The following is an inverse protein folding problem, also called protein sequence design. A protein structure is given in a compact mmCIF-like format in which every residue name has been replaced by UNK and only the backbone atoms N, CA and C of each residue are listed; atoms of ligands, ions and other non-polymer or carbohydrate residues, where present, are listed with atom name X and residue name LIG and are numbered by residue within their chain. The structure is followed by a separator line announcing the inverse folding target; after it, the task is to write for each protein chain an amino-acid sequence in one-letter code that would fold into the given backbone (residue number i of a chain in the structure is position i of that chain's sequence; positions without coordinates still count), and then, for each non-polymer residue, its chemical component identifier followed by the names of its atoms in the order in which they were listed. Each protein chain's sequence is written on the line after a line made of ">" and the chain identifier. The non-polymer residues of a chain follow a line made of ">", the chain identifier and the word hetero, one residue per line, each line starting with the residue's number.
data_IF_850422513329
#
_entry.id   IF_850422513329
#
_cell.length_a   1.000
_cell.length_b   1.000
_cell.length_c   1.000
_cell.angle_alpha   90.00
_cell.angle_beta   90.00
_cell.angle_gamma   90.00
#
_symmetry.space_group_name_H-M   'P 1'
#
loop_
_entity.id
_entity.type
_entity.pdbx_description
1 polymer ?
#
# COMPACT_ATOMS: atom_id res chain seq x y z
N UNK A 1 8.98 -32.98 -26.94
CA UNK A 1 8.88 -32.12 -27.47
C UNK A 1 8.87 -30.94 -26.25
N UNK A 2 9.21 -29.55 -27.17
CA UNK A 2 8.88 -28.34 -26.53
C UNK A 2 7.51 -28.56 -25.96
N UNK A 3 6.94 -28.43 -24.26
CA UNK A 3 5.63 -27.92 -23.74
C UNK A 3 5.67 -26.75 -23.06
N UNK A 4 5.17 -26.15 -22.86
CA UNK A 4 3.54 -26.88 -23.78
C UNK A 4 3.72 -26.24 -25.23
N UNK A 5 2.60 -27.07 -25.74
CA UNK A 5 2.73 -26.42 -27.46
C UNK A 5 1.78 -25.36 -27.52
N UNK A 6 1.87 -24.88 -28.97
CA UNK A 6 0.38 -23.95 -29.26
C UNK A 6 -0.53 -24.84 -29.18
N UNK A 7 -1.16 -26.04 -29.69
CA UNK A 7 -2.27 -26.46 -29.71
C UNK A 7 -2.47 -26.79 -28.46
N UNK A 8 -1.65 -26.27 -26.90
CA UNK A 8 -1.89 -26.90 -25.67
C UNK A 8 -2.71 -25.64 -25.11
N UNK A 9 -2.08 -24.19 -25.61
CA UNK A 9 -2.27 -22.78 -25.41
C UNK A 9 -3.64 -22.64 -25.54
N UNK A 10 -3.90 -22.97 -26.78
CA UNK A 10 -5.27 -22.78 -27.44
C UNK A 10 -6.56 -23.41 -26.80
N UNK A 11 -5.99 -24.88 -26.02
CA UNK A 11 -7.22 -25.37 -25.93
C UNK A 11 -7.00 -24.59 -24.42
N UNK A 12 -6.37 -24.84 -23.49
CA UNK A 12 -6.28 -23.90 -22.45
C UNK A 12 -6.76 -22.25 -22.38
N UNK A 13 -7.00 -22.05 -23.13
CA UNK A 13 -7.51 -20.16 -23.25
C UNK A 13 -8.87 -20.40 -23.59
N UNK A 14 -9.62 -21.38 -24.52
CA UNK A 14 -10.73 -21.21 -25.22
C UNK A 14 -11.65 -21.98 -24.36
N UNK A 15 -11.20 -23.02 -23.37
CA UNK A 15 -11.54 -24.08 -22.05
C UNK A 15 -12.91 -23.16 -20.97
N UNK A 16 -12.84 -21.62 -21.27
CA UNK A 16 -13.97 -21.27 -20.63
C UNK A 16 -14.71 -20.32 -21.45
N UNK A 17 -14.99 -20.45 -22.65
CA UNK A 17 -16.09 -20.16 -23.19
C UNK A 17 -17.08 -21.25 -23.87
N UNK A 18 -18.43 -20.60 -23.46
CA UNK A 18 -19.42 -21.13 -23.53
C UNK A 18 -19.66 -22.03 -25.08
N UNK A 19 -20.54 -23.12 -25.06
CA UNK A 19 -20.21 -23.67 -26.35
C UNK A 19 -21.54 -23.13 -26.89
N UNK A 20 -21.08 -22.12 -28.00
CA UNK A 20 -21.31 -21.06 -29.01
C UNK A 20 -21.40 -19.80 -28.84
N UNK A 21 -20.13 -19.45 -28.10
CA UNK A 21 -20.06 -18.49 -27.91
C UNK A 21 -18.54 -17.85 -28.86
N UNK A 22 -18.40 -17.07 -29.58
CA UNK A 22 -16.82 -17.11 -30.38
C UNK A 22 -16.10 -16.98 -29.55
N UNK A 23 -14.64 -17.89 -30.32
CA UNK A 23 -13.90 -18.19 -29.29
C UNK A 23 -13.12 -17.07 -29.35
N UNK A 24 -12.51 -16.68 -27.64
CA UNK A 24 -11.86 -15.37 -27.36
C UNK A 24 -10.38 -15.40 -28.30
N UNK A 25 -9.66 -16.73 -28.47
CA UNK A 25 -8.74 -16.56 -29.19
C UNK A 25 -8.97 -17.20 -30.27
N UNK A 26 -8.57 -16.80 -31.43
CA UNK A 26 -8.75 -17.31 -32.98
C UNK A 26 -7.32 -17.61 -33.70
N UNK A 27 -6.18 -16.84 -33.39
CA UNK A 27 -4.94 -16.83 -33.57
C UNK A 27 -3.75 -16.64 -32.71
N UNK A 28 -2.57 -17.45 -33.12
CA UNK A 28 -1.07 -17.67 -32.81
C UNK A 28 -1.20 -16.36 -32.22
N UNK A 29 -1.19 -15.42 -33.03
CA UNK A 29 -1.01 -13.66 -32.46
C UNK A 29 -1.11 -13.21 -31.26
N UNK A 30 -2.56 -13.63 -31.27
CA UNK A 30 -3.35 -12.84 -29.65
C UNK A 30 -2.86 -13.51 -28.67
N UNK A 31 -1.84 -15.35 -28.55
CA UNK A 31 -1.17 -16.05 -27.49
C UNK A 31 -0.22 -15.01 -27.35
N UNK A 32 0.67 -14.59 -28.41
CA UNK A 32 1.59 -14.31 -28.45
C UNK A 32 2.22 -12.58 -27.70
N UNK A 33 0.88 -12.19 -28.33
CA UNK A 33 0.86 -10.37 -27.47
C UNK A 33 0.38 -10.48 -26.07
N UNK A 34 -0.53 -11.18 -25.71
CA UNK A 34 -0.62 -11.14 -24.33
C UNK A 34 0.40 -11.91 -23.35
N UNK A 35 1.17 -13.58 -23.86
CA UNK A 35 2.10 -13.38 -23.11
C UNK A 35 3.10 -12.70 -23.10
N UNK A 36 3.62 -11.44 -24.05
CA UNK A 36 4.68 -10.53 -24.31
C UNK A 36 4.10 -9.58 -23.19
N UNK A 37 2.80 -9.14 -23.27
CA UNK A 37 2.60 -7.69 -22.32
C UNK A 37 2.53 -8.73 -20.92
N UNK A 38 2.35 -9.63 -20.53
CA UNK A 38 2.09 -10.46 -19.33
C UNK A 38 4.16 -10.26 -18.63
N UNK A 39 4.93 -10.66 -19.62
CA UNK A 39 6.11 -10.65 -19.29
C UNK A 39 6.62 -9.56 -19.32
N UNK A 40 5.89 -8.48 -20.01
CA UNK A 40 6.62 -6.76 -19.57
C UNK A 40 5.91 -6.64 -18.62
N UNK A 41 5.14 -7.20 -17.44
CA UNK A 41 4.22 -6.92 -16.58
C UNK A 41 5.31 -7.40 -15.02
N UNK A 42 5.38 -8.67 -15.92
CA UNK A 42 6.62 -9.54 -14.63
C UNK A 42 8.01 -8.54 -14.83
N UNK A 43 8.45 -7.95 -16.09
CA UNK A 43 9.70 -7.03 -15.59
C UNK A 43 9.84 -6.08 -15.03
N UNK A 44 8.00 -5.16 -15.29
CA UNK A 44 7.77 -3.49 -14.13
C UNK A 44 7.51 -4.41 -12.47
N UNK A 45 7.74 -5.47 -12.29
CA UNK A 45 7.67 -5.87 -10.93
C UNK A 45 6.18 -6.47 -10.34
N UNK A 46 5.50 -6.32 -11.49
CA UNK A 46 4.05 -7.64 -10.65
C UNK A 46 4.68 -8.94 -10.52
N UNK A 47 3.96 -9.43 -9.29
CA UNK A 47 4.67 -10.62 -8.96
C UNK A 47 4.03 -11.83 -9.82
N UNK A 48 4.73 -12.58 -9.98
CA UNK A 48 4.36 -13.72 -10.92
C UNK A 48 3.52 -14.96 -10.11
N UNK A 49 2.30 -15.74 -11.27
CA UNK A 49 1.00 -15.94 -9.83
C UNK A 49 1.27 -17.65 -10.41
N UNK A 50 2.29 -18.10 -10.57
CA UNK A 50 2.86 -19.20 -10.68
C UNK A 50 4.45 -19.32 -10.06
N UNK A 51 4.75 -20.26 -9.62
CA UNK A 51 6.07 -20.73 -8.79
C UNK A 51 7.25 -20.62 -10.03
N UNK A 52 8.49 -19.66 -9.14
CA UNK A 52 9.22 -19.27 -10.14
C UNK A 52 10.52 -19.13 -9.57
N UNK A 53 11.46 -19.99 -10.41
CA UNK A 53 12.41 -19.38 -9.78
C UNK A 53 13.19 -17.68 -10.65
N UNK A 54 14.51 -17.44 -9.64
CA UNK A 54 15.13 -15.70 -10.06
C UNK A 54 15.69 -16.20 -11.80
N UNK A 55 15.82 -17.00 -11.85
CA UNK A 55 16.75 -17.17 -13.08
C UNK A 55 15.58 -17.90 -14.43
N UNK A 56 13.79 -18.10 -13.92
CA UNK A 56 13.42 -18.12 -15.05
C UNK A 56 13.29 -16.70 -15.86
N UNK A 57 13.03 -17.05 -17.15
CA UNK A 57 12.69 -15.83 -18.08
C UNK A 57 10.94 -15.36 -18.16
N UNK A 58 11.37 -13.78 -17.80
CA UNK A 58 9.95 -13.74 -17.96
C UNK A 58 9.10 -13.79 -19.40
N UNK A 59 9.32 -14.40 -20.16
CA UNK A 59 8.60 -14.79 -20.92
C UNK A 59 8.09 -15.92 -20.46
N UNK A 60 8.94 -17.15 -20.22
CA UNK A 60 8.49 -18.12 -19.83
C UNK A 60 7.79 -18.39 -18.91
N UNK A 61 7.58 -17.52 -17.21
CA UNK A 61 6.70 -17.52 -16.76
C UNK A 61 5.07 -17.70 -16.91
N UNK A 62 5.21 -16.04 -17.84
CA UNK A 62 3.91 -15.48 -18.46
C UNK A 62 3.50 -16.86 -19.48
N UNK A 63 4.61 -17.69 -20.05
CA UNK A 63 3.47 -18.78 -21.09
C UNK A 63 2.98 -19.86 -19.87
N UNK A 64 3.72 -20.40 -18.66
CA UNK A 64 3.35 -21.09 -17.52
C UNK A 64 2.06 -20.87 -16.81
N UNK A 65 1.97 -19.37 -16.65
CA UNK A 65 0.64 -18.86 -16.33
C UNK A 65 -0.57 -18.61 -17.18
N UNK A 66 -0.40 -18.86 -18.36
CA UNK A 66 -1.01 -19.08 -19.62
C UNK A 66 -1.78 -20.34 -19.80
N UNK A 67 -0.86 -21.48 -18.64
CA UNK A 67 -0.93 -23.03 -19.57
C UNK A 67 -1.72 -23.73 -18.08
N UNK A 68 -1.63 -22.70 -16.74
CA UNK A 68 -2.23 -22.95 -15.92
C UNK A 68 -3.66 -22.37 -15.63
N UNK A 69 -4.04 -21.48 -16.56
CA UNK A 69 -4.94 -20.62 -16.66
C UNK A 69 -5.20 -19.41 -15.36
N UNK A 70 -4.24 -19.17 -15.01
CA UNK A 70 -3.94 -17.95 -13.71
C UNK A 70 -4.33 -17.07 -14.89
N UNK A 71 -3.31 -16.74 -15.75
CA UNK A 71 -3.30 -15.93 -17.17
C UNK A 71 -4.75 -15.49 -18.16
N UNK A 72 -5.18 -15.00 -18.15
CA UNK A 72 -6.84 -14.90 -18.98
C UNK A 72 -6.70 -13.44 -20.05
N UNK A 73 -6.90 -14.35 -21.19
CA UNK A 73 -6.81 -13.24 -22.44
C UNK A 73 -8.85 -12.54 -22.60
N UNK A 74 -8.86 -11.30 -22.08
CA UNK A 74 -9.77 -10.79 -22.26
C UNK A 74 -10.14 -10.61 -23.51
N UNK A 75 -11.45 -10.11 -23.85
CA UNK A 75 -11.82 -9.30 -24.88
C UNK A 75 -12.01 -7.75 -25.03
N UNK A 76 -12.11 -7.69 -25.76
CA UNK A 76 -12.16 -5.76 -26.14
C UNK A 76 -13.28 -5.30 -25.33
N UNK A 77 -14.51 -5.87 -25.50
CA UNK A 77 -15.48 -5.29 -24.68
C UNK A 77 -15.24 -5.93 -22.92
N UNK A 78 -15.00 -6.68 -22.86
CA UNK A 78 -14.36 -7.05 -21.34
C UNK A 78 -13.38 -6.11 -20.78
N UNK A 79 -12.38 -6.24 -21.79
CA UNK A 79 -11.07 -5.14 -21.76
C UNK A 79 -11.66 -3.60 -21.09
N UNK A 80 -12.81 -3.11 -22.32
CA UNK A 80 -13.23 -1.95 -21.88
C UNK A 80 -13.78 -1.51 -20.50
N UNK A 81 -14.55 -2.60 -20.00
CA UNK A 81 -15.10 -2.67 -19.03
C UNK A 81 -14.86 -2.51 -17.63
N UNK A 82 -13.67 -3.45 -17.79
CA UNK A 82 -12.69 -3.44 -16.82
C UNK A 82 -11.71 -2.24 -16.34
N UNK A 83 -11.34 -1.32 -17.43
CA UNK A 83 -10.88 -0.19 -17.42
C UNK A 83 -11.64 0.67 -16.49
N UNK A 84 -13.27 0.93 -16.64
CA UNK A 84 -13.95 1.78 -16.73
C UNK A 84 -14.19 1.50 -14.82
N UNK A 85 -14.32 -0.09 -14.55
CA UNK A 85 -14.46 -0.12 -13.22
C UNK A 85 -13.24 -0.30 -12.62
N UNK A 86 -12.02 -0.15 -13.19
CA UNK A 86 -10.79 0.33 -12.42
C UNK A 86 -11.05 1.98 -12.38
N UNK A 87 -11.44 2.67 -13.01
CA UNK A 87 -11.18 4.39 -12.92
C UNK A 87 -12.45 4.66 -12.05
N UNK A 88 -13.58 3.85 -11.72
CA UNK A 88 -14.33 3.86 -10.89
C UNK A 88 -14.11 3.79 -9.55
N UNK A 89 -13.63 2.91 -9.41
CA UNK A 89 -12.52 2.14 -8.08
C UNK A 89 -11.46 3.61 -7.44
N UNK A 90 -10.80 3.90 -7.87
CA UNK A 90 -10.14 4.69 -8.30
C UNK A 90 -10.28 6.08 -7.87
N UNK A 91 -11.50 6.62 -8.32
CA UNK A 91 -12.19 7.56 -7.98
C UNK A 91 -12.72 7.82 -6.88
N UNK A 92 -13.64 6.31 -6.47
CA UNK A 92 -14.05 6.51 -4.80
C UNK A 92 -12.93 6.58 -3.91
N UNK A 93 -12.06 5.23 -3.79
CA UNK A 93 -10.78 5.94 -2.68
C UNK A 93 -10.28 7.10 -3.13
N UNK A 94 -10.04 7.42 -3.82
CA UNK A 94 -9.62 9.29 -3.56
C UNK A 94 -10.49 9.94 -3.21
N UNK A 95 -11.53 9.97 -3.16
CA UNK A 95 -13.35 10.79 -2.53
C UNK A 95 -12.95 10.13 -1.24
N UNK A 96 -13.16 8.70 -0.88
CA UNK A 96 -12.87 8.22 0.45
C UNK A 96 -11.75 9.19 1.58
N UNK A 97 -10.52 9.05 0.66
CA UNK A 97 -9.49 9.83 1.39
C UNK A 97 -9.64 11.30 1.69
N UNK A 98 -9.92 11.80 0.60
CA UNK A 98 -10.40 13.30 0.84
C UNK A 98 -11.37 13.62 1.70
N UNK A 99 -12.31 12.86 2.07
CA UNK A 99 -13.71 12.47 3.21
C UNK A 99 -13.30 12.12 4.83
N UNK A 100 -12.09 11.17 4.68
CA UNK A 100 -11.41 10.83 5.98
C UNK A 100 -10.79 12.02 6.24
N UNK A 101 -9.98 12.76 5.57
CA UNK A 101 -8.96 13.91 5.94
C UNK A 101 -9.72 15.07 6.17
N UNK A 102 -10.93 15.37 5.65
CA UNK A 102 -11.86 16.32 6.05
C UNK A 102 -12.89 16.57 7.95
N UNK A 103 -13.14 14.66 7.99
CA UNK A 103 -13.75 14.65 8.85
C UNK A 103 -12.48 14.73 10.27
N UNK A 104 -10.99 13.94 9.89
CA UNK A 104 -10.41 14.54 10.56
C UNK A 104 -9.86 15.64 11.48
N UNK A 105 -9.72 16.87 10.39
CA UNK A 105 -9.83 18.22 10.56
C UNK A 105 -10.83 18.73 11.56
N UNK A 106 -12.13 18.24 11.36
CA UNK A 106 -13.11 18.88 11.94
C UNK A 106 -13.02 17.76 12.92
N UNK A 107 -12.34 16.70 13.52
CA UNK A 107 -12.65 16.24 15.09
C UNK A 107 -11.28 16.88 15.17
N UNK A 108 -10.04 17.45 15.23
CA UNK A 108 -8.84 18.05 15.39
C UNK A 108 -9.56 19.70 16.26
N UNK A 109 -10.65 20.09 15.45
CA UNK A 109 -11.03 21.62 15.75
C UNK A 109 -12.03 21.50 16.78
N UNK A 110 -12.95 20.45 16.90
CA UNK A 110 -13.68 19.90 18.00
C UNK A 110 -13.00 19.81 19.28
N UNK A 111 -11.24 19.15 18.76
CA UNK A 111 -10.66 18.49 20.70
C UNK A 111 -10.02 19.62 20.48
N UNK A 112 -9.70 20.85 19.62
CA UNK A 112 -8.75 22.27 20.67
C UNK A 112 -9.84 23.15 21.33
N UNK A 113 -11.47 22.88 20.74
CA UNK A 113 -12.16 23.65 21.46
C UNK A 113 -12.87 23.13 22.76
N UNK A 114 -12.44 22.03 23.06
CA UNK A 114 -12.67 21.30 24.19
C UNK A 114 -11.80 21.21 25.19
N UNK A 115 -10.46 21.49 24.58
CA UNK A 115 -9.54 21.51 25.56
C UNK A 115 -9.47 23.11 26.07
N UNK A 116 -9.72 24.10 25.29
CA UNK A 116 -10.15 25.04 25.94
C UNK A 116 -11.22 25.65 26.94
N UNK A 117 -11.49 24.94 27.53
CA UNK A 117 -12.89 24.45 28.48
C UNK A 117 -12.80 24.48 29.78
N UNK A 118 -11.80 23.54 29.67
CA UNK A 118 -10.72 23.10 31.42
C UNK A 118 -10.13 24.09 32.15
N UNK A 119 -9.47 25.12 31.53
CA UNK A 119 -8.71 25.86 32.24
C UNK A 119 -9.55 27.59 33.08
N UNK A 120 -10.75 27.25 33.29
CA UNK A 120 -11.52 28.48 33.56
C UNK A 120 -12.63 28.12 34.96
N UNK A 121 -12.16 27.22 36.02
CA UNK A 121 -13.03 27.39 37.38
C UNK A 121 -11.40 27.50 38.04
N UNK A 122 -10.75 28.53 38.62
CA UNK A 122 -10.00 28.76 39.82
C UNK A 122 -10.48 29.88 40.00
N UNK A 123 -11.97 29.60 41.56
CA UNK A 123 -12.26 30.76 42.12
C UNK A 123 -11.92 30.96 43.04
N UNK A 124 -11.14 32.37 43.06
CA UNK A 124 -10.61 33.09 44.37
C UNK A 124 -11.83 32.77 45.85
N UNK A 125 -11.54 32.00 47.03
CA UNK A 125 -11.71 32.89 48.25
C UNK A 125 -11.47 31.32 49.38
N UNK A 126 -10.65 31.68 50.29
CA UNK A 126 -9.89 31.27 50.92
C UNK A 126 -9.11 31.75 51.57
N UNK A 127 -9.56 32.96 52.74
CA UNK A 127 -9.27 34.02 53.41
C UNK A 127 -8.68 33.29 55.23
N UNK A 128 -7.47 33.50 55.14
CA UNK A 128 -6.81 33.91 56.90
C UNK A 128 -7.11 32.61 57.50
N UNK A 129 -5.91 31.87 58.50
CA UNK A 129 -5.46 32.63 59.36
C UNK A 129 -3.91 31.83 59.95
N UNK A 130 -3.26 32.81 60.26
CA UNK A 130 -2.09 32.63 61.17
C UNK A 130 -0.72 32.35 60.99
N UNK A 131 0.30 32.84 61.44
CA UNK A 131 1.32 33.56 61.37
C UNK A 131 2.48 32.47 62.14
N UNK A 132 3.69 31.88 62.23
CA UNK A 132 4.60 31.90 62.67
C UNK A 132 5.75 31.66 61.60
N UNK A 133 6.88 32.90 61.72
CA UNK A 133 8.01 33.43 61.50
C UNK A 133 8.70 32.04 61.94
N UNK A 134 9.98 31.85 60.98
CA UNK A 134 11.06 31.76 61.45
C UNK A 134 12.14 31.73 59.98
N UNK A 135 13.19 32.85 60.43
CA UNK A 135 13.99 33.19 59.42
C UNK A 135 15.31 32.42 59.05
N UNK A 136 15.56 32.38 57.87
CA UNK A 136 16.73 32.07 57.18
C UNK A 136 17.25 30.32 57.02
N UNK A 137 17.55 30.13 55.34
CA UNK A 137 18.97 30.25 54.91
C UNK A 137 18.81 30.22 53.44
N UNK A 138 19.58 30.82 52.76
CA UNK A 138 20.23 30.68 51.48
C UNK A 138 21.32 29.33 51.56
N UNK A 139 21.04 28.29 50.82
CA UNK A 139 22.07 27.52 50.30
C UNK A 139 21.30 26.56 48.85
N UNK A 140 21.90 27.40 47.56
CA UNK A 140 22.78 27.11 46.91
C UNK A 140 23.15 25.40 46.96
N UNK A 141 23.63 24.78 45.43
CA UNK A 141 23.92 23.54 45.22
C UNK A 141 22.69 23.00 44.91
N UNK A 142 22.83 22.36 43.42
CA UNK A 142 23.50 22.41 42.51
C UNK A 142 22.80 21.53 41.02
N UNK A 143 23.26 23.13 40.13
CA UNK A 143 22.36 22.16 38.78
C UNK A 143 23.92 21.16 37.94
N UNK A 144 23.36 20.47 37.98
CA UNK A 144 24.17 18.82 37.03
C UNK A 144 22.81 18.36 36.24
N UNK A 145 24.04 19.27 34.71
CA UNK A 145 23.49 18.97 33.38
C UNK A 145 24.38 17.64 32.89
N UNK A 146 24.01 16.57 32.41
CA UNK A 146 24.51 15.49 31.98
C UNK A 146 23.94 15.22 30.45
N UNK A 147 23.81 16.15 29.45
CA UNK A 147 23.49 15.38 28.25
C UNK A 147 24.59 14.72 28.05
N UNK A 148 24.96 13.63 27.63
CA UNK A 148 25.71 12.60 27.22
C UNK A 148 24.89 11.99 25.83
N UNK A 149 25.24 12.68 24.60
CA UNK A 149 25.54 12.15 23.34
C UNK A 149 26.55 11.48 23.07
N UNK A 150 26.08 10.12 22.67
CA UNK A 150 27.22 9.38 22.35
C UNK A 150 26.56 8.03 22.19
N UNK A 151 26.72 6.88 21.01
CA UNK A 151 27.55 6.94 19.93
C UNK A 151 27.03 6.61 18.65
N UNK A 152 27.38 7.67 17.72
CA UNK A 152 27.36 7.38 16.41
C UNK A 152 28.58 6.48 15.74
N UNK A 153 28.56 5.87 14.51
CA UNK A 153 29.67 5.25 13.83
C UNK A 153 30.67 3.64 14.42
N UNK A 154 30.42 2.81 13.64
CA UNK A 154 31.06 1.97 12.75
C UNK A 154 30.66 1.39 11.48
N UNK A 155 31.74 2.03 10.33
CA UNK A 155 31.50 1.53 9.09
C UNK A 155 32.71 0.52 9.07
N UNK A 156 32.18 -0.58 8.12
CA UNK A 156 33.34 -1.41 8.22
C UNK A 156 32.70 -1.62 5.89
N UNK A 157 34.17 -1.36 6.23
CA UNK A 157 34.43 -1.56 4.89
C UNK A 157 35.38 -2.67 4.36
N UNK A 158 35.31 -3.39 3.63
CA UNK A 158 36.02 -4.61 2.94
C UNK A 158 35.50 -5.22 2.20
N UNK A 159 35.76 -5.97 0.58
CA UNK A 159 36.70 -5.47 -0.02
C UNK A 159 36.69 -5.53 -1.55
#
# INVERSE_FOLDING_TARGET
>A
MIHPSYVELMKVVNKGTDVGEEPVVNSRYTIVCATAKRARQIIDGKEPMVDYHEKDKPLSIAVRELNSGDLRILTEEEAAEAAEKEQQVKAIIRKRREEAEAIARQQEEEEMAKAGADAAEDNPDDVTDDTEDVDAVADDLDFDDTDENSSDSTSESDS
#
